data_IF_611827555382
#
_entry.id   IF_611827555382
#
_cell.length_a   1.000
_cell.length_b   1.000
_cell.length_c   1.000
_cell.angle_alpha   90.00
_cell.angle_beta   90.00
_cell.angle_gamma   90.00
#
_symmetry.space_group_name_H-M   'P 1'
#
loop_
_entity.id
_entity.type
_entity.pdbx_description
1 polymer ?
#
# COMPACT_ATOMS: atom_id res chain seq x y z
N UNK A 1 8.28 -35.71 -7.09
CA UNK A 1 8.99 -34.34 -6.30
C UNK A 1 8.70 -33.06 -6.90
N UNK A 2 7.46 -32.10 -7.09
CA UNK A 2 7.32 -30.88 -8.16
C UNK A 2 7.38 -29.92 -7.31
N UNK A 3 8.93 -29.18 -7.20
CA UNK A 3 9.10 -27.49 -6.80
C UNK A 3 8.19 -26.91 -6.95
N UNK A 4 6.95 -26.55 -6.09
CA UNK A 4 5.89 -25.83 -6.92
C UNK A 4 6.54 -24.12 -6.16
N UNK A 5 7.42 -24.10 -6.93
CA UNK A 5 8.33 -22.26 -6.91
C UNK A 5 8.21 -21.65 -8.37
N UNK A 6 6.91 -21.60 -8.86
CA UNK A 6 7.18 -20.94 -10.05
C UNK A 6 6.30 -19.59 -10.77
N UNK A 7 5.32 -19.09 -9.69
CA UNK A 7 4.74 -17.96 -10.22
C UNK A 7 5.48 -16.56 -9.90
N UNK A 8 6.28 -16.23 -8.60
CA UNK A 8 6.86 -14.56 -8.22
C UNK A 8 8.18 -14.97 -9.27
N UNK A 9 8.84 -16.52 -9.01
CA UNK A 9 9.70 -16.04 -10.18
C UNK A 9 10.36 -15.65 -11.91
N UNK A 10 8.99 -16.01 -12.45
CA UNK A 10 8.46 -15.91 -13.97
C UNK A 10 8.20 -14.28 -14.15
N UNK A 11 7.77 -13.85 -12.97
CA UNK A 11 7.47 -12.18 -13.21
C UNK A 11 8.87 -11.51 -12.94
N UNK A 12 9.69 -11.80 -12.27
CA UNK A 12 10.86 -11.36 -12.35
C UNK A 12 11.89 -11.52 -13.57
N UNK A 13 11.49 -12.44 -13.88
CA UNK A 13 12.44 -12.85 -15.39
C UNK A 13 11.62 -11.33 -16.31
N UNK A 14 10.22 -12.06 -16.64
CA UNK A 14 9.52 -10.99 -17.58
C UNK A 14 9.88 -9.52 -17.45
N UNK A 15 10.27 -8.82 -16.08
CA UNK A 15 10.74 -7.72 -15.72
C UNK A 15 11.93 -7.41 -16.45
N UNK A 16 12.72 -8.46 -16.14
CA UNK A 16 13.97 -8.58 -16.52
C UNK A 16 14.71 -8.30 -18.47
N UNK A 17 13.53 -9.32 -18.57
CA UNK A 17 13.67 -9.52 -19.82
C UNK A 17 12.66 -8.06 -20.89
N UNK A 18 12.41 -7.25 -19.77
CA UNK A 18 11.53 -6.14 -20.58
C UNK A 18 9.96 -6.66 -21.11
N UNK A 19 9.56 -7.53 -20.60
CA UNK A 19 8.42 -8.29 -20.83
C UNK A 19 7.22 -7.89 -19.92
N UNK A 20 7.64 -7.48 -18.78
CA UNK A 20 6.95 -7.30 -17.53
C UNK A 20 6.02 -6.15 -17.51
N UNK A 21 5.35 -5.68 -16.75
CA UNK A 21 4.44 -4.70 -16.86
C UNK A 21 5.03 -3.34 -16.79
N UNK A 22 4.17 -2.24 -16.89
CA UNK A 22 4.76 -1.10 -17.77
C UNK A 22 5.65 -0.54 -16.06
N UNK A 23 4.74 -0.66 -14.60
CA UNK A 23 4.92 -0.25 -13.52
C UNK A 23 4.87 -1.84 -12.58
N UNK A 24 6.09 -1.50 -11.49
CA UNK A 24 5.90 -3.02 -10.71
C UNK A 24 6.46 -2.30 -9.63
N UNK A 25 6.03 -2.65 -8.28
CA UNK A 25 6.84 -2.55 -6.91
C UNK A 25 7.02 -3.83 -6.53
N UNK A 26 8.16 -3.87 -5.65
CA UNK A 26 9.09 -5.25 -5.03
C UNK A 26 8.62 -4.63 -3.85
N UNK A 27 7.83 -5.54 -2.95
CA UNK A 27 7.39 -5.28 -1.29
C UNK A 27 7.77 -7.09 -0.71
N UNK A 28 8.39 -6.76 0.46
CA UNK A 28 8.31 -8.20 0.79
C UNK A 28 7.57 -7.71 2.34
N UNK A 29 6.47 -9.11 2.75
CA UNK A 29 5.65 -8.90 3.83
C UNK A 29 4.48 -8.34 3.22
N UNK A 30 2.93 -8.31 4.13
CA UNK A 30 2.06 -7.69 4.19
C UNK A 30 1.43 -7.24 5.13
N UNK A 31 0.43 -6.45 5.33
CA UNK A 31 -0.29 -6.21 6.37
C UNK A 31 -1.92 -7.08 6.45
N UNK A 32 -1.89 -7.67 7.76
CA UNK A 32 -3.36 -8.88 7.48
C UNK A 32 -3.79 -8.38 8.91
N UNK A 33 -5.17 -8.53 8.62
CA UNK A 33 -6.40 -8.43 9.46
C UNK A 33 -6.68 -9.70 9.76
N UNK A 34 -7.35 -9.62 11.23
CA UNK A 34 -8.19 -11.17 11.25
C UNK A 34 -9.78 -10.62 11.31
N UNK A 35 -10.63 -11.59 11.02
CA UNK A 35 -12.13 -11.44 11.23
C UNK A 35 -12.21 -10.32 11.88
N UNK A 36 -12.95 -9.38 11.00
CA UNK A 36 -13.58 -7.75 11.36
C UNK A 36 -12.34 -7.04 12.17
N UNK A 37 -11.70 -7.08 11.88
CA UNK A 37 -10.40 -6.30 12.46
C UNK A 37 -10.59 -5.28 12.02
N UNK A 38 -10.25 -5.34 10.63
CA UNK A 38 -10.35 -3.67 9.87
C UNK A 38 -11.36 -2.66 9.90
N UNK A 39 -12.72 -3.27 10.02
CA UNK A 39 -13.73 -2.67 10.41
C UNK A 39 -13.94 -2.13 11.74
N UNK A 40 -13.71 -3.25 12.78
CA UNK A 40 -13.75 -2.21 14.13
C UNK A 40 -12.30 -1.34 14.04
N UNK A 41 -11.10 -1.32 13.66
CA UNK A 41 -10.14 -0.53 13.45
C UNK A 41 -10.94 0.96 12.70
N UNK A 42 -11.58 0.86 11.81
CA UNK A 42 -11.89 2.12 10.86
C UNK A 42 -13.10 2.94 11.91
N UNK A 43 -13.86 1.79 12.53
CA UNK A 43 -15.00 2.29 13.58
C UNK A 43 -14.41 3.09 14.46
N UNK A 44 -13.22 2.65 14.78
CA UNK A 44 -12.38 3.50 16.45
C UNK A 44 -11.61 4.58 15.67
N UNK A 45 -11.85 5.13 14.21
CA UNK A 45 -10.85 6.37 13.20
C UNK A 45 -9.45 5.90 13.53
N UNK A 46 -9.06 4.54 13.61
CA UNK A 46 -7.62 4.17 13.60
C UNK A 46 -7.07 3.98 12.39
N UNK A 47 -7.95 4.46 11.56
CA UNK A 47 -7.54 4.27 9.87
C UNK A 47 -8.35 5.60 9.44
N UNK A 48 -7.96 5.96 8.32
CA UNK A 48 -8.04 6.91 7.18
C UNK A 48 -8.12 6.27 5.99
N UNK A 49 -9.25 5.87 4.92
CA UNK A 49 -9.41 5.46 3.99
C UNK A 49 -9.27 6.62 3.30
N UNK A 50 -8.54 6.50 1.93
CA UNK A 50 -8.57 7.04 0.47
C UNK A 50 -8.85 6.60 -0.43
N UNK A 51 -9.45 7.29 -1.36
CA UNK A 51 -9.71 6.77 -2.77
C UNK A 51 -8.07 5.97 -3.28
N UNK A 52 -8.41 4.98 -4.52
CA UNK A 52 -7.51 4.36 -4.93
C UNK A 52 -6.90 5.57 -6.05
N UNK A 53 -5.38 5.72 -5.90
CA UNK A 53 -4.79 6.13 -7.16
C UNK A 53 -3.48 5.57 -7.56
N UNK A 54 -3.59 5.05 -8.65
CA UNK A 54 -2.13 4.25 -8.77
C UNK A 54 -1.05 5.57 -9.05
N UNK A 55 -1.27 6.66 -9.33
CA UNK A 55 0.02 7.69 -9.28
C UNK A 55 0.72 7.72 -8.25
N UNK A 56 -0.53 7.67 -7.05
CA UNK A 56 0.55 7.64 -5.48
C UNK A 56 0.99 6.59 -5.30
N UNK A 57 0.66 5.52 -6.10
CA UNK A 57 0.96 4.59 -5.56
C UNK A 57 2.48 3.74 -6.66
N UNK A 58 2.74 4.44 -7.31
CA UNK A 58 3.58 3.98 -8.65
C UNK A 58 4.77 5.36 -9.10
N UNK A 59 4.58 6.02 -9.07
CA UNK A 59 4.93 7.34 -9.76
C UNK A 59 5.34 8.62 -8.45
N UNK A 60 4.66 8.22 -7.60
CA UNK A 60 5.55 9.29 -5.98
C UNK A 60 6.07 8.81 -5.31
N UNK A 61 7.19 9.67 -5.05
CA UNK A 61 8.10 8.90 -4.03
C UNK A 61 7.72 8.42 -2.76
N UNK A 62 8.02 7.27 -2.11
CA UNK A 62 7.95 6.86 -0.85
C UNK A 62 7.54 7.81 0.16
N UNK A 63 8.84 8.63 0.45
CA UNK A 63 8.48 9.55 1.58
C UNK A 63 7.21 10.81 1.24
N UNK A 64 6.74 10.64 0.44
CA UNK A 64 5.97 11.85 -0.41
C UNK A 64 4.45 11.25 -0.20
N UNK A 65 4.32 9.64 -0.31
CA UNK A 65 3.07 8.73 -0.90
C UNK A 65 2.11 9.13 0.66
N UNK A 66 2.55 9.65 1.59
CA UNK A 66 1.58 9.55 2.61
C UNK A 66 1.14 10.89 2.78
N UNK A 67 1.68 12.13 2.69
CA UNK A 67 1.48 13.57 1.95
C UNK A 67 0.06 13.66 0.81
N UNK A 68 0.82 13.01 0.12
CA UNK A 68 -0.30 13.06 -1.17
C UNK A 68 -1.47 12.25 -1.26
N UNK A 69 -1.58 10.76 -0.56
CA UNK A 69 -2.82 10.31 0.35
C UNK A 69 -3.47 11.04 1.25
N UNK A 70 -3.24 11.93 1.47
CA UNK A 70 -3.84 12.90 2.94
C UNK A 70 -4.75 13.89 1.66
N UNK A 71 -3.49 14.59 1.22
CA UNK A 71 -3.80 15.58 0.43
C UNK A 71 -5.21 15.21 -0.50
N UNK A 72 -5.45 13.47 -0.92
CA UNK A 72 -6.02 13.72 -1.87
C UNK A 72 -7.84 13.70 -1.63
N UNK A 73 -7.51 13.29 -0.35
CA UNK A 73 -8.67 14.07 0.31
C UNK A 73 -9.36 15.01 0.98
N UNK A 74 -8.61 16.01 0.57
CA UNK A 74 -9.23 17.26 0.63
C UNK A 74 -8.22 17.90 2.04
N UNK A 75 -7.59 17.10 2.80
CA UNK A 75 -7.73 17.09 4.00
C UNK A 75 -5.78 17.56 3.87
N UNK A 76 -5.54 18.70 4.47
CA UNK A 76 -3.82 19.01 4.72
C UNK A 76 -3.78 17.88 5.86
N UNK A 77 -2.19 17.52 5.67
CA UNK A 77 -1.36 16.59 6.85
C UNK A 77 -1.42 17.08 7.97
N UNK A 78 -1.11 18.95 7.90
CA UNK A 78 -0.51 19.38 9.33
C UNK A 78 -1.76 19.38 10.02
N UNK A 79 -2.73 18.73 9.62
CA UNK A 79 -4.13 18.99 10.40
C UNK A 79 -4.95 17.70 11.29
N UNK A 80 -3.72 16.36 10.51
CA UNK A 80 -3.79 15.29 11.55
C UNK A 80 -2.83 15.31 12.70
N UNK A 81 -3.07 15.57 13.77
CA UNK A 81 -2.68 15.18 15.11
C UNK A 81 -1.98 13.74 14.94
N UNK A 82 -0.10 14.34 15.04
CA UNK A 82 0.29 13.17 15.50
C UNK A 82 -0.16 11.50 16.75
N UNK A 83 -0.94 12.27 17.77
CA UNK A 83 -2.11 11.49 18.65
C UNK A 83 -2.57 9.96 17.33
N UNK A 84 -1.33 9.10 18.22
CA UNK A 84 -2.11 7.62 17.96
C UNK A 84 -2.81 7.49 18.89
N UNK A 85 -3.78 6.54 18.71
CA UNK A 85 -5.22 5.86 19.51
C UNK A 85 -4.43 5.48 20.90
N UNK A 86 -5.10 5.99 21.81
CA UNK A 86 -5.50 5.16 23.22
C UNK A 86 -5.57 3.67 23.03
N UNK A 87 -4.41 2.88 23.86
CA UNK A 87 -4.21 1.69 24.33
C UNK A 87 -4.81 1.24 25.65
#
# INVERSE_FOLDING_TARGET
MKTLSLPVQRHIDDIIDGQGPSHSLFIVGYSGWGPGQLESELMTNSWISAPYDPTIVFDVDTESRWEKSIDSLGIKSINISDQIGHA
#
